data_IF_120773353322
#
_entry.id   IF_120773353322
#
_cell.length_a   1.000
_cell.length_b   1.000
_cell.length_c   1.000
_cell.angle_alpha   90.00
_cell.angle_beta   90.00
_cell.angle_gamma   90.00
#
_symmetry.space_group_name_H-M   'P 1'
#
loop_
_entity.id
_entity.type
_entity.pdbx_description
1 polymer ?
#
# COMPACT_ATOMS: atom_id res chain seq x y z
N UNK A 1 42.57 -29.79 63.31
CA UNK A 1 42.56 -28.00 63.73
C UNK A 1 41.40 -27.01 62.87
N UNK A 2 40.24 -27.30 63.69
CA UNK A 2 39.74 -26.06 64.53
C UNK A 2 39.50 -24.72 63.62
N UNK A 3 38.49 -24.02 63.75
CA UNK A 3 37.13 -23.86 63.98
C UNK A 3 36.79 -22.40 63.54
N UNK A 4 36.03 -22.12 63.11
CA UNK A 4 34.65 -21.76 63.23
C UNK A 4 34.13 -20.35 63.65
N UNK A 5 33.08 -19.63 63.34
CA UNK A 5 32.68 -18.48 63.83
C UNK A 5 32.85 -17.47 63.43
N UNK A 6 31.83 -16.66 62.51
CA UNK A 6 31.18 -14.96 62.66
C UNK A 6 30.61 -15.00 64.11
N UNK A 7 29.66 -13.96 64.67
CA UNK A 7 29.72 -12.40 63.77
C UNK A 7 29.19 -11.50 65.42
N UNK A 8 28.99 -10.44 65.15
CA UNK A 8 28.47 -9.53 66.22
C UNK A 8 28.67 -8.46 66.60
N UNK A 9 28.17 -6.85 65.81
CA UNK A 9 26.83 -6.30 66.95
C UNK A 9 27.78 -4.97 67.34
N UNK A 10 26.95 -3.81 67.15
CA UNK A 10 26.70 -2.72 67.38
C UNK A 10 26.83 -2.02 68.67
N UNK A 11 27.20 -0.93 68.27
CA UNK A 11 26.56 -0.28 69.74
C UNK A 11 27.08 1.38 69.84
N UNK A 12 26.27 2.18 69.80
CA UNK A 12 25.90 3.24 69.85
C UNK A 12 26.99 4.47 70.20
N UNK A 13 27.43 5.63 69.85
CA UNK A 13 27.20 6.68 71.30
C UNK A 13 26.82 8.38 70.20
N UNK A 14 25.74 8.74 70.73
CA UNK A 14 25.25 9.78 70.91
C UNK A 14 25.92 11.32 71.36
N UNK A 15 26.27 12.08 70.99
CA UNK A 15 26.39 13.89 71.30
C UNK A 15 27.89 13.96 70.58
N UNK A 16 28.04 15.27 70.65
CA UNK A 16 27.20 16.38 70.55
C UNK A 16 27.75 17.74 70.10
N UNK A 17 26.59 18.83 69.38
CA UNK A 17 26.95 19.68 68.46
C UNK A 17 28.47 20.59 68.92
N UNK A 18 28.54 21.19 67.80
CA UNK A 18 28.69 22.59 67.20
C UNK A 18 28.76 22.98 65.79
N UNK A 19 27.74 24.32 65.34
CA UNK A 19 28.11 24.48 64.02
C UNK A 19 29.28 25.60 64.27
N UNK A 20 29.91 25.21 63.21
CA UNK A 20 30.65 26.57 63.34
C UNK A 20 30.95 26.79 61.25
N UNK A 21 30.37 28.08 60.91
CA UNK A 21 30.60 28.54 60.06
C UNK A 21 31.69 28.44 59.22
N UNK A 22 31.96 28.45 57.75
CA UNK A 22 32.83 29.08 56.67
C UNK A 22 33.59 28.16 56.24
N UNK A 23 33.77 27.86 55.36
CA UNK A 23 35.27 27.23 54.58
C UNK A 23 34.38 27.05 53.10
N UNK A 24 34.26 27.95 52.07
CA UNK A 24 34.36 27.87 50.81
C UNK A 24 35.41 27.21 50.21
N UNK A 25 35.68 26.25 50.04
CA UNK A 25 36.76 25.37 49.89
C UNK A 25 36.59 25.40 48.33
N UNK A 26 37.29 26.56 47.08
CA UNK A 26 37.65 25.40 45.66
C UNK A 26 38.76 24.98 45.71
N UNK A 27 38.35 23.63 44.80
CA UNK A 27 39.41 23.11 44.60
C UNK A 27 39.74 21.45 44.79
N UNK A 28 38.22 20.52 44.37
CA UNK A 28 38.16 19.62 43.98
C UNK A 28 37.74 19.14 42.95
N UNK A 29 38.10 18.24 41.95
CA UNK A 29 37.65 17.75 40.57
C UNK A 29 35.90 17.65 40.97
N UNK A 30 35.68 18.67 39.60
CA UNK A 30 34.23 19.02 40.12
C UNK A 30 33.26 17.53 39.57
N UNK A 31 32.88 16.85 40.50
CA UNK A 31 32.25 15.67 40.63
C UNK A 31 30.75 16.37 40.40
N UNK A 32 30.05 16.36 39.78
CA UNK A 32 28.58 16.49 39.55
C UNK A 32 27.83 16.10 40.95
N UNK A 33 27.07 16.27 41.26
CA UNK A 33 26.06 16.15 42.49
C UNK A 33 25.36 14.51 42.28
N UNK A 34 25.15 14.66 40.50
CA UNK A 34 24.00 13.57 40.19
C UNK A 34 24.71 12.46 39.49
N UNK A 35 25.98 12.85 39.85
CA UNK A 35 27.32 11.47 38.90
C UNK A 35 27.26 11.68 37.68
N UNK A 36 27.49 10.22 37.28
CA UNK A 36 27.95 10.27 36.04
C UNK A 36 26.52 10.58 34.95
N UNK A 37 26.82 11.09 33.58
CA UNK A 37 25.87 11.74 32.77
C UNK A 37 25.77 10.28 31.53
N UNK A 38 23.91 10.24 30.71
CA UNK A 38 23.98 9.58 30.06
C UNK A 38 23.52 10.13 29.13
N UNK A 39 23.43 10.12 27.85
CA UNK A 39 22.99 10.61 26.52
C UNK A 39 22.08 9.76 25.92
N UNK A 40 20.70 10.13 25.36
CA UNK A 40 19.59 9.25 24.44
C UNK A 40 19.90 10.17 23.97
N UNK A 41 19.96 10.20 22.33
CA UNK A 41 19.88 11.39 21.44
C UNK A 41 19.69 12.58 21.53
N UNK A 42 18.91 13.07 21.91
CA UNK A 42 19.42 14.58 22.40
C UNK A 42 18.90 14.95 23.52
N UNK A 43 18.59 13.87 24.40
CA UNK A 43 18.22 14.30 25.84
C UNK A 43 19.54 13.88 26.60
N UNK A 44 19.36 14.67 27.57
CA UNK A 44 20.65 14.58 28.74
C UNK A 44 20.10 13.45 30.06
N UNK A 45 20.42 12.59 30.63
CA UNK A 45 19.91 11.66 32.39
C UNK A 45 21.02 11.66 32.88
N UNK A 46 21.17 12.10 34.37
CA UNK A 46 21.96 11.73 35.27
C UNK A 46 21.47 11.31 36.29
N UNK A 47 22.25 10.70 37.33
CA UNK A 47 21.40 10.34 38.46
C UNK A 47 20.50 9.12 38.61
N UNK A 48 19.55 9.49 39.23
CA UNK A 48 18.20 8.37 39.32
C UNK A 48 17.18 8.17 37.87
N UNK A 49 17.98 9.26 36.85
CA UNK A 49 17.29 10.08 35.61
C UNK A 49 17.85 8.85 35.24
N UNK A 50 19.26 7.83 35.10
CA UNK A 50 19.58 7.51 33.95
C UNK A 50 18.63 6.04 33.89
N UNK A 51 18.35 5.36 32.97
CA UNK A 51 17.70 3.71 32.62
C UNK A 51 18.33 2.87 33.24
N UNK A 52 17.97 1.73 33.64
CA UNK A 52 18.60 0.61 34.48
C UNK A 52 19.02 0.00 33.45
N UNK A 53 18.36 -0.23 32.20
CA UNK A 53 18.64 -0.65 30.79
C UNK A 53 18.71 -0.20 29.56
N UNK A 54 19.33 0.11 28.90
CA UNK A 54 19.52 0.25 27.17
C UNK A 54 18.24 0.39 26.60
N UNK A 55 17.80 1.22 25.20
CA UNK A 55 17.09 1.16 24.14
C UNK A 55 16.80 0.25 23.77
N UNK A 56 18.21 -0.23 23.30
CA UNK A 56 18.88 -1.66 22.70
C UNK A 56 18.10 -2.55 23.43
N UNK A 57 18.18 -2.94 24.63
CA UNK A 57 18.12 -3.97 25.53
C UNK A 57 16.53 -3.79 25.93
N UNK A 58 15.58 -3.08 25.86
CA UNK A 58 14.58 -3.18 26.09
C UNK A 58 13.71 -3.51 24.51
N UNK A 59 14.55 -3.10 23.58
CA UNK A 59 13.89 -3.10 22.44
C UNK A 59 14.03 -4.80 22.00
N UNK A 60 15.37 -5.26 22.55
CA UNK A 60 15.66 -6.78 22.27
C UNK A 60 14.98 -7.76 23.37
N UNK A 61 14.32 -7.16 24.19
CA UNK A 61 13.72 -8.12 25.08
C UNK A 61 12.45 -8.76 24.87
N UNK A 62 12.07 -10.10 24.48
CA UNK A 62 11.20 -10.62 24.27
C UNK A 62 9.73 -10.39 24.78
N UNK A 63 8.81 -9.53 23.99
CA UNK A 63 7.48 -9.06 24.87
C UNK A 63 6.49 -10.07 24.78
N UNK A 64 5.96 -10.17 26.33
CA UNK A 64 4.90 -11.50 26.67
C UNK A 64 4.01 -11.48 26.06
N UNK A 65 3.52 -10.72 25.14
CA UNK A 65 2.46 -10.51 24.45
C UNK A 65 2.33 -10.03 23.20
N UNK A 66 1.04 -10.76 21.88
CA UNK A 66 1.20 -9.98 20.59
C UNK A 66 0.42 -9.60 20.35
N UNK A 67 -0.81 -9.15 21.34
CA UNK A 67 -2.17 -8.82 21.27
C UNK A 67 -2.04 -7.28 20.22
N UNK A 68 -0.77 -6.53 20.98
CA UNK A 68 -0.77 -4.99 19.28
C UNK A 68 -0.65 -5.26 18.13
N UNK A 69 -0.15 -6.45 17.57
CA UNK A 69 -0.41 -7.08 16.22
C UNK A 69 -1.96 -6.94 15.58
N UNK A 70 -2.77 -6.79 16.08
CA UNK A 70 -4.33 -7.14 16.39
C UNK A 70 -5.07 -5.56 16.24
N UNK A 71 -4.30 -4.76 17.21
CA UNK A 71 -5.15 -3.39 17.29
C UNK A 71 -4.72 -2.52 16.15
N UNK A 72 -5.76 -1.67 16.12
CA UNK A 72 -5.85 -0.72 14.82
C UNK A 72 -4.74 0.36 15.11
N UNK A 73 -4.16 0.66 15.88
CA UNK A 73 -2.59 1.26 15.94
C UNK A 73 -1.46 0.44 14.58
N UNK A 74 -1.46 -0.67 15.21
CA UNK A 74 -0.78 -1.27 14.19
C UNK A 74 -1.21 -2.04 12.65
N UNK A 75 -2.41 -1.56 12.70
CA UNK A 75 -2.65 -1.88 11.55
C UNK A 75 -2.48 -0.12 10.36
N UNK A 76 -2.67 0.91 11.08
CA UNK A 76 -2.29 2.14 10.75
C UNK A 76 -0.80 1.90 10.11
N UNK A 77 0.18 1.39 11.08
CA UNK A 77 1.13 1.67 10.76
C UNK A 77 1.90 0.35 9.62
N UNK A 78 0.67 -0.72 9.23
CA UNK A 78 0.71 -1.67 8.32
C UNK A 78 0.27 -1.09 6.95
N UNK A 79 -0.46 -0.05 7.26
CA UNK A 79 -1.64 0.39 5.69
C UNK A 79 -0.27 1.29 5.37
N UNK A 80 0.29 2.39 6.15
CA UNK A 80 0.93 3.06 5.66
C UNK A 80 2.40 2.31 5.12
N UNK A 81 2.74 1.42 5.46
CA UNK A 81 4.48 0.23 4.97
C UNK A 81 3.60 0.21 3.51
N UNK A 82 2.33 -0.33 3.15
CA UNK A 82 2.13 -0.84 2.10
C UNK A 82 1.82 0.28 1.13
N UNK A 83 1.27 1.25 1.41
CA UNK A 83 1.42 2.72 0.75
C UNK A 83 2.71 3.28 0.26
N UNK A 84 3.83 2.39 1.28
CA UNK A 84 5.44 3.19 0.61
C UNK A 84 5.77 2.04 -0.11
N UNK A 85 5.75 1.14 0.00
CA UNK A 85 5.92 0.23 -0.76
C UNK A 85 5.54 0.09 -2.12
N UNK A 86 4.33 0.22 -2.33
CA UNK A 86 2.80 0.66 -3.84
C UNK A 86 4.09 1.85 -4.28
N UNK A 87 4.00 3.11 -3.96
CA UNK A 87 4.56 4.29 -3.98
C UNK A 87 5.93 4.21 -4.48
N UNK A 88 7.13 3.26 -3.57
CA UNK A 88 8.12 3.11 -4.15
C UNK A 88 8.73 1.79 -5.37
N UNK A 89 7.86 1.10 -5.60
CA UNK A 89 8.05 -0.12 -6.38
C UNK A 89 7.23 0.83 -8.07
N UNK A 90 6.22 1.50 -7.60
CA UNK A 90 5.62 2.20 -9.13
C UNK A 90 6.08 3.32 -9.31
N UNK A 91 6.79 3.67 -8.34
CA UNK A 91 7.73 4.97 -8.65
C UNK A 91 8.29 5.44 -10.24
N UNK A 92 8.56 5.05 -11.00
CA UNK A 92 9.41 4.89 -12.63
C UNK A 92 8.76 3.77 -13.13
N UNK A 93 7.56 3.71 -13.07
CA UNK A 93 6.69 2.86 -14.15
C UNK A 93 6.62 3.33 -15.58
N UNK A 94 6.39 4.68 -15.45
CA UNK A 94 5.96 5.51 -16.50
C UNK A 94 4.63 5.63 -16.96
N UNK A 95 4.44 5.65 -18.80
CA UNK A 95 2.51 5.47 -18.65
C UNK A 95 2.14 4.25 -18.19
N UNK A 96 1.32 4.16 -18.18
CA UNK A 96 0.25 3.05 -17.91
C UNK A 96 -0.88 3.00 -18.10
N UNK A 97 -1.70 1.75 -18.42
CA UNK A 97 -3.21 1.46 -18.80
C UNK A 97 -3.72 0.69 -17.76
N UNK A 98 -4.63 0.69 -16.99
CA UNK A 98 -5.14 -0.51 -16.18
C UNK A 98 -6.14 -1.22 -17.03
N UNK A 99 -6.06 -2.86 -16.94
CA UNK A 99 -6.86 -3.43 -17.63
C UNK A 99 -7.56 -4.23 -16.66
N UNK A 100 -9.10 -4.12 -16.11
CA UNK A 100 -9.70 -4.67 -15.78
C UNK A 100 -10.95 -5.96 -16.07
N UNK A 101 -11.37 -7.13 -15.60
CA UNK A 101 -12.05 -8.42 -16.03
C UNK A 101 -11.78 -9.21 -15.45
N UNK A 102 -13.08 -10.27 -16.07
CA UNK A 102 -13.37 -11.78 -15.00
C UNK A 102 -11.83 -12.16 -14.72
N UNK A 103 -11.92 -13.05 -13.60
CA UNK A 103 -10.71 -14.14 -13.57
C UNK A 103 -11.36 -15.22 -14.12
N UNK A 104 -12.60 -15.37 -14.19
CA UNK A 104 -13.30 -17.01 -14.71
C UNK A 104 -12.87 -17.26 -16.55
N UNK A 105 -13.45 -15.89 -17.12
CA UNK A 105 -12.90 -16.32 -18.59
C UNK A 105 -11.97 -17.37 -18.70
N UNK A 106 -12.13 -18.11 -19.84
CA UNK A 106 -11.44 -18.98 -20.39
C UNK A 106 -10.11 -18.64 -21.22
N UNK A 107 -9.05 -19.72 -21.90
CA UNK A 107 -8.17 -18.82 -23.02
C UNK A 107 -8.62 -18.86 -24.48
N UNK A 108 -9.72 -20.05 -24.69
CA UNK A 108 -10.43 -20.04 -26.04
C UNK A 108 -11.47 -19.12 -26.04
N UNK A 109 -11.94 -18.53 -25.23
CA UNK A 109 -13.02 -17.41 -24.97
C UNK A 109 -12.73 -16.02 -25.73
N UNK A 110 -13.77 -15.82 -26.57
CA UNK A 110 -12.83 -14.56 -27.59
C UNK A 110 -12.67 -12.96 -26.72
N UNK A 111 -13.26 -12.84 -25.42
CA UNK A 111 -13.03 -11.87 -24.62
C UNK A 111 -11.47 -11.64 -23.93
N UNK A 112 -10.54 -12.96 -23.92
CA UNK A 112 -9.39 -13.30 -23.47
C UNK A 112 -8.45 -13.22 -24.23
N UNK A 113 -8.93 -13.23 -25.87
CA UNK A 113 -8.39 -13.11 -26.94
C UNK A 113 -8.52 -11.80 -27.51
N UNK A 114 -9.10 -11.34 -27.35
CA UNK A 114 -9.01 -9.48 -26.68
C UNK A 114 -8.47 -9.14 -25.87
N UNK A 115 -8.30 -8.88 -24.79
CA UNK A 115 -7.63 -8.66 -23.63
C UNK A 115 -6.14 -8.92 -23.97
N UNK A 116 -5.43 -9.94 -24.31
CA UNK A 116 -3.84 -10.38 -24.78
C UNK A 116 -3.73 -9.68 -26.05
N UNK A 117 -4.74 -9.31 -27.29
CA UNK A 117 -4.49 -8.33 -28.27
C UNK A 117 -4.22 -6.86 -28.06
N UNK A 118 -4.95 -6.10 -27.14
CA UNK A 118 -4.89 -5.27 -26.25
C UNK A 118 -3.85 -4.93 -25.30
N UNK A 119 -3.21 -5.75 -24.18
CA UNK A 119 -1.83 -5.87 -23.77
C UNK A 119 -1.08 -5.82 -24.06
N UNK A 120 -0.83 -6.59 -25.72
CA UNK A 120 0.08 -6.87 -26.71
C UNK A 120 0.25 -5.06 -27.68
N UNK A 121 -0.65 -4.86 -27.65
CA UNK A 121 -0.89 -2.98 -28.56
C UNK A 121 -0.25 -2.16 -28.20
N UNK A 122 -0.79 -2.09 -26.12
CA UNK A 122 -0.47 -1.44 -25.51
C UNK A 122 0.54 -0.96 -25.03
N UNK A 123 2.02 -2.61 -24.95
CA UNK A 123 2.53 -2.41 -24.59
C UNK A 123 4.22 -2.36 -26.11
N UNK A 124 3.32 -2.48 -27.31
CA UNK A 124 3.92 -2.02 -28.45
C UNK A 124 4.01 -0.23 -28.38
N UNK A 125 3.35 0.31 -27.86
CA UNK A 125 3.24 2.21 -27.76
C UNK A 125 4.27 2.17 -26.64
N UNK A 126 4.97 1.42 -25.69
CA UNK A 126 5.97 1.52 -24.48
C UNK A 126 5.21 2.03 -23.71
N UNK A 127 3.79 1.93 -22.91
CA UNK A 127 3.17 2.46 -22.37
C UNK A 127 3.14 0.32 -21.53
N UNK A 128 2.69 0.52 -20.02
CA UNK A 128 2.93 -0.41 -19.10
C UNK A 128 1.58 -0.93 -19.01
N UNK A 129 1.18 -2.05 -18.64
CA UNK A 129 -0.12 -2.82 -18.32
C UNK A 129 0.07 -3.07 -17.31
N UNK A 130 -1.32 -2.54 -16.52
CA UNK A 130 -1.63 -2.55 -14.58
C UNK A 130 -3.00 -3.92 -14.69
N UNK A 131 -2.64 -4.89 -14.01
CA UNK A 131 -3.81 -5.93 -13.80
C UNK A 131 -3.63 -6.02 -12.51
N UNK A 132 -5.06 -7.11 -12.13
CA UNK A 132 -4.83 -7.46 -10.45
C UNK A 132 -3.83 -8.90 -10.50
N UNK A 133 -3.11 -9.08 -11.57
CA UNK A 133 -2.20 -10.16 -11.27
C UNK A 133 -2.74 -11.46 -11.26
N UNK A 134 -3.87 -11.79 -11.52
CA UNK A 134 -5.05 -13.07 -11.65
C UNK A 134 -4.99 -13.53 -12.72
N UNK A 135 -6.01 -14.82 -12.91
CA UNK A 135 -6.20 -15.37 -13.65
C UNK A 135 -7.21 -14.95 -14.96
N UNK A 136 -7.49 -15.44 -16.27
CA UNK A 136 -8.46 -14.74 -16.94
C UNK A 136 -8.03 -14.01 -17.79
N UNK A 137 -8.85 -12.80 -18.09
CA UNK A 137 -8.75 -11.33 -18.11
C UNK A 137 -7.16 -10.36 -18.08
N UNK A 138 -6.91 -10.45 -16.87
CA UNK A 138 -5.60 -10.07 -16.05
C UNK A 138 -4.62 -11.18 -16.48
N UNK A 139 -4.69 -11.94 -16.66
CA UNK A 139 -3.62 -13.16 -16.93
C UNK A 139 -3.45 -12.83 -18.97
N UNK A 140 -4.91 -12.82 -19.44
CA UNK A 140 -4.23 -12.44 -20.88
C UNK A 140 -3.78 -11.05 -21.18
N UNK A 141 -4.01 -10.27 -20.68
CA UNK A 141 -3.72 -8.70 -20.44
C UNK A 141 -2.21 -8.53 -20.50
N UNK A 142 -1.79 -9.50 -18.88
CA UNK A 142 -0.15 -9.37 -18.62
C UNK A 142 0.19 -10.36 -19.72
N UNK A 143 0.06 -11.44 -20.32
CA UNK A 143 0.31 -12.29 -21.29
C UNK A 143 0.97 -11.91 -22.60
N UNK A 144 -0.19 -10.84 -23.34
CA UNK A 144 -0.11 -9.69 -24.01
C UNK A 144 0.79 -9.00 -23.92
N UNK A 145 0.90 -8.27 -22.75
CA UNK A 145 1.92 -7.51 -22.48
C UNK A 145 3.31 -7.68 -22.90
N UNK A 146 3.55 -9.36 -21.27
CA UNK A 146 4.72 -9.76 -21.50
C UNK A 146 5.65 -10.16 -22.72
N UNK A 147 4.48 -10.76 -24.11
CA UNK A 147 4.79 -11.41 -24.86
C UNK A 147 5.66 -10.33 -26.26
N UNK A 148 5.17 -9.19 -26.11
CA UNK A 148 5.52 -7.83 -26.74
C UNK A 148 6.98 -7.25 -26.27
N UNK A 149 7.69 -7.66 -24.75
CA UNK A 149 8.64 -7.23 -24.04
C UNK A 149 8.09 -6.10 -23.76
N UNK A 150 7.28 -5.76 -23.09
CA UNK A 150 6.57 -4.78 -22.19
C UNK A 150 6.80 -4.79 -20.71
N UNK A 151 6.17 -3.62 -20.06
CA UNK A 151 6.29 -3.59 -18.55
C UNK A 151 4.75 -4.12 -18.22
N UNK A 152 4.67 -5.48 -17.48
CA UNK A 152 3.44 -6.14 -16.88
C UNK A 152 3.17 -6.29 -15.93
N UNK A 153 2.71 -5.46 -14.71
CA UNK A 153 2.21 -5.16 -13.80
C UNK A 153 0.99 -6.09 -13.28
N UNK A 154 1.57 -6.97 -12.11
CA UNK A 154 0.11 -7.62 -11.24
C UNK A 154 0.12 -7.27 -9.95
N UNK A 155 -1.03 -6.58 -9.37
CA UNK A 155 -1.47 -5.72 -8.09
C UNK A 155 -2.35 -6.49 -7.56
N UNK A 156 -1.77 -7.90 -6.92
CA UNK A 156 -2.34 -8.59 -6.18
C UNK A 156 -3.24 -8.32 -5.01
N UNK A 157 -3.95 -9.25 -4.55
CA UNK A 157 -5.13 -8.54 -3.17
C UNK A 157 -4.22 -10.38 -2.73
N UNK A 158 -4.41 -10.41 -1.10
CA UNK A 158 -4.50 -11.67 -0.50
C UNK A 158 -5.57 -11.67 0.20
N UNK A 159 -6.42 -13.18 -0.41
CA UNK A 159 -7.33 -14.27 0.02
C UNK A 159 -7.39 -15.26 0.39
N UNK A 160 -7.89 -15.72 0.98
CA UNK A 160 -7.92 -16.94 1.47
C UNK A 160 -7.61 -18.04 0.39
N UNK A 161 -8.14 -18.28 -0.62
CA UNK A 161 -7.82 -19.08 -1.53
C UNK A 161 -7.74 -18.39 -2.94
N UNK A 162 -6.95 -17.47 -3.11
CA UNK A 162 -6.92 -16.68 -4.21
C UNK A 162 -5.24 -17.79 -4.72
N UNK A 163 -5.66 -17.68 -6.28
CA UNK A 163 -4.56 -18.35 -7.26
C UNK A 163 -3.49 -17.05 -7.09
N UNK A 164 -2.25 -17.63 -6.71
CA UNK A 164 -1.10 -16.21 -6.42
C UNK A 164 -0.68 -15.25 -8.21
N UNK A 165 0.00 -14.40 -8.14
CA UNK A 165 0.38 -13.71 -9.06
C UNK A 165 0.68 -14.45 -10.44
N UNK A 166 -0.09 -14.42 -11.89
CA UNK A 166 0.18 -15.10 -12.86
C UNK A 166 1.81 -15.18 -13.38
N UNK A 167 2.21 -15.85 -14.12
CA UNK A 167 3.46 -16.11 -14.81
C UNK A 167 3.89 -14.81 -15.35
N UNK A 168 2.96 -14.11 -16.21
CA UNK A 168 3.39 -13.38 -17.38
C UNK A 168 3.78 -11.68 -16.61
N UNK A 169 3.49 -12.13 -15.17
CA UNK A 169 3.87 -10.64 -14.45
C UNK A 169 5.31 -10.12 -14.48
N UNK A 170 5.81 -9.44 -14.31
CA UNK A 170 7.40 -8.81 -14.40
C UNK A 170 7.58 -7.98 -12.96
N UNK A 171 6.84 -6.84 -12.66
CA UNK A 171 6.59 -6.25 -11.66
C UNK A 171 5.51 -6.85 -11.05
N UNK A 172 5.50 -7.45 -9.74
CA UNK A 172 4.47 -8.28 -8.75
C UNK A 172 4.06 -7.55 -7.82
N UNK A 173 3.28 -6.92 -7.14
CA UNK A 173 2.72 -6.79 -5.69
C UNK A 173 1.49 -7.04 -5.29
N UNK A 174 1.94 -8.24 -3.90
CA UNK A 174 0.54 -7.98 -3.15
C UNK A 174 0.38 -7.79 -1.97
N UNK A 175 -0.79 -6.81 -2.09
CA UNK A 175 -1.66 -6.06 -1.37
C UNK A 175 -2.58 -7.37 -0.31
N UNK A 176 -2.80 -6.28 1.41
CA UNK A 176 -3.55 -6.94 2.17
C UNK A 176 -4.63 -6.13 2.39
N UNK A 177 -4.30 -4.82 1.71
CA UNK A 177 -5.77 -3.77 2.11
C UNK A 177 -6.53 -3.30 0.84
N UNK A 178 -7.68 -3.84 0.81
CA UNK A 178 -8.10 -3.57 -0.71
C UNK A 178 -8.28 -2.01 -1.27
N UNK A 179 -8.60 -1.29 -0.37
CA UNK A 179 -8.16 0.24 -0.38
C UNK A 179 -6.59 0.98 -1.21
N UNK A 180 -6.01 0.44 -0.26
CA UNK A 180 -4.33 0.35 -0.74
C UNK A 180 -3.93 0.02 -2.19
N UNK A 181 -4.69 -1.10 -2.75
CA UNK A 181 -4.73 -1.50 -3.71
C UNK A 181 -5.71 -0.72 -5.22
N UNK A 182 -6.27 -0.31 -4.74
CA UNK A 182 -7.46 0.76 -5.77
C UNK A 182 -6.50 1.77 -5.55
N UNK A 183 -5.97 2.66 -4.14
CA UNK A 183 -4.87 3.77 -4.86
C UNK A 183 -3.84 3.73 -6.12
N UNK A 184 -3.34 2.42 -5.78
CA UNK A 184 -2.07 2.09 -6.88
C UNK A 184 -2.83 1.94 -8.40
N UNK A 185 -3.87 1.60 -8.60
CA UNK A 185 -4.54 1.56 -10.30
C UNK A 185 -4.96 2.93 -10.67
N UNK A 186 -5.54 3.56 -9.70
CA UNK A 186 -5.84 4.62 -10.05
C UNK A 186 -4.75 6.05 -9.83
N UNK A 187 -3.92 5.62 -9.26
CA UNK A 187 -2.86 7.25 -8.86
C UNK A 187 -1.80 6.97 -10.45
N UNK A 188 -1.45 5.30 -10.59
CA UNK A 188 -0.39 4.80 -11.96
C UNK A 188 -0.75 4.78 -13.08
N UNK A 189 -2.29 4.48 -13.32
CA UNK A 189 -2.89 4.07 -14.29
C UNK A 189 -3.74 5.74 -15.53
N UNK A 190 -3.05 6.10 -16.52
CA UNK A 190 -3.59 7.42 -17.28
C UNK A 190 -5.02 6.56 -18.48
N UNK A 191 -4.75 5.71 -18.24
CA UNK A 191 -6.08 4.95 -19.12
C UNK A 191 -6.55 3.50 -18.46
N UNK A 192 -7.87 3.84 -18.69
CA UNK A 192 -8.91 2.18 -18.47
C UNK A 192 -8.98 1.30 -19.37
N UNK A 193 -9.11 0.03 -19.54
CA UNK A 193 -10.07 -1.03 -19.91
C UNK A 193 -10.83 -1.86 -19.52
N UNK A 194 -11.94 -1.94 -19.90
CA UNK A 194 -12.40 -2.79 -18.50
C UNK A 194 -13.39 -3.61 -19.68
N UNK A 195 -13.08 -5.51 -19.48
CA UNK A 195 -13.15 -6.32 -20.27
C UNK A 195 -15.00 -6.70 -19.38
N UNK A 196 -15.62 -7.96 -19.58
CA UNK A 196 -16.53 -8.72 -19.40
C UNK A 196 -15.69 -8.98 -17.83
N UNK A 197 -16.65 -8.69 -16.61
CA UNK A 197 -15.96 -9.23 -15.30
C UNK A 197 -17.07 -9.18 -14.25
N UNK A 198 -16.78 -9.61 -13.23
CA UNK A 198 -18.13 -10.07 -11.81
C UNK A 198 -17.81 -8.62 -11.15
N UNK A 199 -17.98 -8.43 -9.55
CA UNK A 199 -18.37 -7.91 -8.84
C UNK A 199 -17.07 -6.60 -8.69
N UNK A 200 -15.78 -7.92 -8.81
CA UNK A 200 -14.40 -6.95 -8.54
C UNK A 200 -13.79 -6.24 -9.70
N UNK A 201 -14.68 -6.51 -11.14
CA UNK A 201 -14.90 -5.50 -12.62
C UNK A 201 -15.76 -4.19 -12.53
N UNK A 202 -16.69 -4.66 -11.52
CA UNK A 202 -17.78 -3.48 -11.38
C UNK A 202 -17.21 -2.83 -10.61
N UNK A 203 -16.87 -3.24 -9.09
CA UNK A 203 -16.10 -2.38 -8.08
C UNK A 203 -15.15 -1.04 -8.68
N UNK A 204 -14.46 -1.62 -9.19
CA UNK A 204 -12.90 -0.89 -10.03
C UNK A 204 -13.57 -0.25 -11.10
N UNK A 205 -15.15 -0.46 -11.95
CA UNK A 205 -15.07 0.49 -13.27
C UNK A 205 -16.01 1.64 -12.44
N UNK A 206 -16.87 1.63 -10.80
CA UNK A 206 -18.01 2.70 -10.73
C UNK A 206 -16.75 3.17 -9.31
N UNK A 207 -15.53 2.84 -9.39
CA UNK A 207 -14.88 3.91 -8.38
C UNK A 207 -13.74 4.52 -9.87
N UNK A 208 -13.93 4.26 -11.06
CA UNK A 208 -13.28 5.10 -12.28
C UNK A 208 -14.28 5.71 -12.33
N UNK A 209 -15.50 5.60 -12.85
CA UNK A 209 -16.67 6.39 -12.92
C UNK A 209 -16.38 7.25 -11.88
N UNK A 210 -16.62 7.10 -10.70
CA UNK A 210 -16.96 8.24 -9.87
C UNK A 210 -15.89 9.69 -9.41
N UNK A 211 -14.73 8.66 -9.80
CA UNK A 211 -13.44 9.64 -10.12
C UNK A 211 -13.79 10.97 -10.99
N UNK A 212 -13.99 9.95 -12.13
CA UNK A 212 -14.19 10.94 -13.59
C UNK A 212 -15.04 12.15 -13.44
N UNK A 213 -16.65 11.85 -13.23
CA UNK A 213 -17.21 12.33 -12.35
C UNK A 213 -17.44 13.59 -11.64
N UNK A 214 -16.36 13.26 -10.22
CA UNK A 214 -16.33 14.24 -9.39
C UNK A 214 -15.03 15.50 -9.63
N UNK A 215 -14.22 14.84 -11.14
CA UNK A 215 -13.20 15.63 -11.06
C UNK A 215 -12.28 15.53 -10.32
N UNK A 216 -11.73 14.98 -9.71
CA UNK A 216 -10.99 14.65 -8.44
C UNK A 216 -9.43 13.95 -9.37
N UNK A 217 -9.78 13.34 -10.23
CA UNK A 217 -8.62 12.77 -11.41
C UNK A 217 -8.45 13.50 -12.33
N UNK A 218 -7.36 13.45 -12.66
CA UNK A 218 -6.79 13.97 -14.39
C UNK A 218 -7.74 12.76 -14.85
N UNK A 219 -8.54 13.42 -16.03
CA UNK A 219 -9.52 12.99 -17.49
C UNK A 219 -8.88 11.87 -17.53
N UNK A 220 -9.11 10.35 -16.76
CA UNK A 220 -8.79 9.16 -17.12
C UNK A 220 -9.81 8.48 -17.98
N UNK A 221 -9.38 8.40 -19.37
CA UNK A 221 -10.33 8.00 -20.43
C UNK A 221 -10.57 6.29 -19.99
N UNK A 222 -11.64 5.94 -20.46
CA UNK A 222 -12.02 4.77 -19.53
C UNK A 222 -12.70 3.84 -20.99
N UNK A 223 -12.52 2.55 -21.81
CA UNK A 223 -13.17 1.85 -22.76
C UNK A 223 -13.43 1.13 -21.90
N UNK A 224 -14.71 0.76 -21.91
CA UNK A 224 -15.79 -0.24 -22.14
C UNK A 224 -15.80 -1.57 -22.73
N UNK A 225 -15.21 -2.50 -23.29
CA UNK A 225 -14.86 -3.73 -24.45
C UNK A 225 -16.26 -4.51 -24.28
N UNK A 226 -16.92 -4.82 -25.07
CA UNK A 226 -18.24 -5.95 -25.62
C UNK A 226 -19.72 -5.24 -24.87
N UNK A 227 -19.98 -4.42 -26.09
CA UNK A 227 -20.92 -3.85 -25.70
C UNK A 227 -22.05 -4.43 -25.99
N UNK A 228 -22.39 -5.34 -26.03
CA UNK A 228 -23.51 -6.56 -25.70
C UNK A 228 -23.47 -7.07 -24.19
N UNK A 229 -22.42 -6.96 -23.23
CA UNK A 229 -21.87 -7.15 -22.39
C UNK A 229 -22.78 -5.89 -21.25
N UNK A 230 -22.31 -4.63 -22.17
CA UNK A 230 -22.07 -3.41 -20.87
C UNK A 230 -23.77 -2.43 -21.37
N UNK A 231 -24.32 -3.04 -22.02
CA UNK A 231 -25.84 -2.78 -22.67
C UNK A 231 -27.01 -2.28 -21.37
N UNK A 232 -26.90 -3.69 -21.11
CA UNK A 232 -28.25 -3.52 -20.06
C UNK A 232 -27.94 -2.75 -18.44
N UNK A 233 -26.37 -2.45 -18.31
CA UNK A 233 -25.98 -1.98 -17.55
C UNK A 233 -26.19 -0.84 -17.60
N UNK A 234 -25.49 -0.02 -19.03
CA UNK A 234 -25.54 1.50 -19.46
C UNK A 234 -27.02 1.92 -19.54
N UNK A 235 -28.46 1.04 -19.85
CA UNK A 235 -29.85 1.56 -20.20
C UNK A 235 -30.14 1.73 -18.62
N UNK A 236 -29.93 0.81 -17.86
CA UNK A 236 -30.34 1.06 -16.19
C UNK A 236 -29.66 2.00 -15.35
N UNK A 237 -28.50 2.70 -15.75
CA UNK A 237 -27.69 3.97 -15.83
C UNK A 237 -28.48 5.15 -16.23
N UNK A 238 -28.65 4.93 -17.64
CA UNK A 238 -29.34 5.80 -18.48
C UNK A 238 -30.94 6.20 -18.09
N UNK A 239 -31.36 5.16 -17.61
CA UNK A 239 -32.85 5.42 -17.57
C UNK A 239 -32.65 5.63 -15.94
N UNK A 240 -33.21 4.41 -15.34
CA UNK A 240 -33.47 4.59 -13.77
C UNK A 240 -32.44 5.60 -12.90
N UNK A 241 -31.58 5.62 -13.27
CA UNK A 241 -30.25 6.53 -12.10
C UNK A 241 -30.45 8.09 -12.58
N UNK A 242 -30.08 8.06 -14.27
CA UNK A 242 -29.55 9.56 -14.74
C UNK A 242 -31.65 10.65 -14.82
N UNK A 243 -32.16 9.82 -15.12
CA UNK A 243 -33.70 10.37 -15.59
C UNK A 243 -34.24 10.60 -14.31
N UNK A 244 -33.81 10.22 -12.67
CA UNK A 244 -33.89 10.67 -11.60
C UNK A 244 -33.06 11.88 -11.20
N UNK A 245 -32.26 12.19 -11.90
CA UNK A 245 -31.25 13.45 -11.26
C UNK A 245 -30.19 12.81 -10.54
N UNK A 246 -29.90 11.60 -10.36
CA UNK A 246 -28.90 10.77 -9.29
C UNK A 246 -27.37 11.01 -9.76
N UNK A 247 -27.15 10.89 -10.95
CA UNK A 247 -25.87 11.05 -11.90
C UNK A 247 -25.98 12.47 -13.30
N UNK A 248 -24.88 13.12 -13.61
CA UNK A 248 -24.85 13.31 -14.69
C UNK A 248 -24.56 13.24 -16.16
N UNK A 249 -24.74 13.57 -17.22
CA UNK A 249 -24.48 12.70 -17.87
C UNK A 249 -22.81 12.23 -18.46
N UNK A 250 -22.54 10.96 -18.38
CA UNK A 250 -20.95 10.43 -18.64
C UNK A 250 -20.15 11.59 -20.23
N UNK A 251 -19.54 11.87 -19.64
CA UNK A 251 -18.48 12.79 -20.53
C UNK A 251 -17.83 11.70 -21.60
N UNK A 252 -18.81 11.71 -23.20
CA UNK A 252 -18.69 10.76 -23.91
C UNK A 252 -16.78 10.78 -24.67
N UNK A 253 -16.32 11.72 -24.20
CA UNK A 253 -14.72 12.27 -24.58
C UNK A 253 -13.95 11.27 -23.60
N UNK A 254 -14.67 10.77 -22.31
CA UNK A 254 -13.92 10.27 -21.25
C UNK A 254 -14.23 8.60 -21.31
N UNK A 255 -15.64 8.74 -21.40
CA UNK A 255 -15.89 6.99 -21.77
C UNK A 255 -16.91 6.16 -22.82
N UNK A 256 -15.74 5.63 -23.86
CA UNK A 256 -16.36 4.87 -24.60
C UNK A 256 -16.47 3.31 -24.94
N UNK A 257 -17.82 2.77 -24.85
CA UNK A 257 -18.28 1.51 -25.35
C UNK A 257 -17.97 0.71 -26.55
N UNK A 258 -16.89 0.21 -26.83
CA UNK A 258 -16.74 -0.57 -27.68
C UNK A 258 -16.34 -2.44 -28.01
N UNK A 259 -16.62 -2.27 -29.19
CA UNK A 259 -16.39 -4.46 -29.84
C UNK A 259 -14.88 -4.26 -30.49
N UNK A 260 -14.27 -2.90 -30.69
CA UNK A 260 -13.12 -2.62 -31.63
C UNK A 260 -11.97 -2.24 -30.22
N UNK A 261 -10.97 -3.88 -30.20
CA UNK A 261 -9.46 -3.40 -29.55
C UNK A 261 -8.70 -2.23 -29.97
N UNK A 262 -8.79 -2.21 -31.28
CA UNK A 262 -8.03 -0.86 -31.25
C UNK A 262 -8.64 0.37 -31.23
N UNK A 263 -9.89 0.46 -31.29
CA UNK A 263 -10.30 1.91 -30.74
C UNK A 263 -10.14 1.61 -28.97
N UNK A 264 -10.18 0.59 -28.53
CA UNK A 264 -10.19 0.41 -27.17
C UNK A 264 -8.52 0.84 -26.49
N UNK A 265 -7.93 0.70 -27.30
CA UNK A 265 -6.44 0.70 -26.68
C UNK A 265 -6.53 2.45 -27.41
N UNK A 266 -6.89 2.60 -28.49
CA UNK A 266 -6.29 4.22 -28.57
C UNK A 266 -7.38 5.27 -27.78
N UNK A 267 -8.67 4.74 -27.15
CA UNK A 267 -9.31 5.58 -25.91
C UNK A 267 -8.35 5.35 -24.65
N UNK A 268 -8.00 4.50 -24.22
CA UNK A 268 -7.49 4.09 -23.45
C UNK A 268 -5.80 4.67 -23.29
N UNK A 269 -4.76 4.94 -24.25
CA UNK A 269 -3.91 5.65 -24.67
C UNK A 269 -3.89 7.36 -24.75
N UNK A 270 -5.06 7.61 -24.97
CA UNK A 270 -4.92 8.83 -25.84
C UNK A 270 -4.72 10.35 -25.19
N UNK A 271 -4.29 10.27 -23.72
CA UNK A 271 -4.05 10.98 -22.86
C UNK A 271 -2.51 10.69 -22.60
N UNK A 272 -1.85 9.60 -23.25
CA UNK A 272 -0.45 9.48 -23.07
C UNK A 272 0.12 10.20 -24.31
N UNK A 273 1.08 10.77 -24.15
CA UNK A 273 1.70 11.87 -25.33
C UNK A 273 2.77 10.77 -26.18
#
# INVERSE_FOLDING_TARGET
MTTERQPQANERNEDDARVDDARWNEGGEGVSPLGQTYRQGAVLLRGQMIPQESTTERLLKPDPSTDWLHRDPWRVLRIQAEFVDGFGSLADLGPAVSIFGSARIQPDEDAYRAALAMGERIARRDVAVITGGGPGIMEAANKGAALAGGKSVGLGIELPHEQGINEWVNLGMTFRYFFVRKTMFMKYSQGVIVCPGGFGTLDETFEALTLVQTHKVARIPIALYDTAYWQGLFDWINGAVKDRGLISALDPSLVTITDDVDEAVAVATSQIG
#
